data_IF_669676979062
#
_entry.id   IF_669676979062
#
_cell.length_a   1.000
_cell.length_b   1.000
_cell.length_c   1.000
_cell.angle_alpha   90.00
_cell.angle_beta   90.00
_cell.angle_gamma   90.00
#
_symmetry.space_group_name_H-M   'P 1'
#
loop_
_entity.id
_entity.type
_entity.pdbx_description
1 polymer ?
#
# COMPACT_ATOMS: atom_id res chain seq x y z
N UNK A 1 -20.13 27.11 -4.30
CA UNK A 1 -20.38 25.77 -3.59
C UNK A 1 -18.44 25.85 -3.67
N UNK A 2 -17.65 26.20 -2.79
CA UNK A 2 -16.27 25.37 -2.72
C UNK A 2 -16.19 23.73 -2.34
N UNK A 3 -16.24 23.10 -3.42
CA UNK A 3 -15.80 21.84 -2.89
C UNK A 3 -14.43 21.83 -2.02
N UNK A 4 -15.06 21.10 -0.60
CA UNK A 4 -13.76 20.94 0.10
C UNK A 4 -13.30 19.75 -0.30
N UNK A 5 -11.78 20.09 -0.26
CA UNK A 5 -10.89 18.92 -0.74
C UNK A 5 -10.57 18.47 0.26
N UNK A 6 -11.07 16.73 0.51
CA UNK A 6 -10.92 15.79 2.14
C UNK A 6 -10.32 14.90 1.68
N UNK A 7 -9.77 14.09 2.81
CA UNK A 7 -9.04 12.72 2.22
C UNK A 7 -10.21 11.93 2.33
N UNK A 8 -10.29 10.93 1.87
CA UNK A 8 -10.66 10.08 1.20
C UNK A 8 -10.69 8.54 1.80
N UNK A 9 -9.82 8.41 1.86
CA UNK A 9 -8.75 7.34 2.51
C UNK A 9 -8.18 7.86 3.45
N UNK A 10 -8.23 7.04 4.94
CA UNK A 10 -7.98 6.79 6.32
C UNK A 10 -6.72 5.81 6.18
N UNK A 11 -5.45 5.81 6.03
CA UNK A 11 -4.35 4.85 6.10
C UNK A 11 -3.62 4.96 7.56
N UNK A 12 -4.29 3.54 7.98
CA UNK A 12 -3.74 3.58 9.45
C UNK A 12 -2.56 2.14 9.79
N UNK A 13 -1.51 2.52 10.30
CA UNK A 13 -0.46 1.33 10.99
C UNK A 13 -1.10 0.87 12.34
N UNK A 14 -1.81 -0.26 11.85
CA UNK A 14 -2.62 -0.82 13.09
C UNK A 14 -1.63 -1.30 14.27
N UNK A 15 -0.80 -1.49 14.64
CA UNK A 15 0.65 -2.30 15.08
C UNK A 15 1.72 -1.73 14.48
N UNK A 16 2.93 -1.94 15.57
CA UNK A 16 4.46 -1.57 15.47
C UNK A 16 4.77 -2.91 15.37
N UNK A 17 4.31 -4.08 15.11
CA UNK A 17 5.15 -5.36 15.34
C UNK A 17 4.70 -5.97 13.71
N UNK A 18 6.06 -6.77 13.47
CA UNK A 18 6.18 -7.51 12.82
C UNK A 18 6.65 -9.01 12.36
N UNK A 19 5.79 -9.97 12.12
CA UNK A 19 6.46 -11.40 11.92
C UNK A 19 7.39 -11.79 10.77
N UNK A 20 7.93 -10.65 10.31
CA UNK A 20 8.76 -11.10 8.77
C UNK A 20 10.02 -9.62 9.51
N UNK A 21 11.39 -10.24 8.88
CA UNK A 21 12.47 -9.08 8.86
C UNK A 21 12.95 -8.71 7.45
N UNK A 22 12.16 -8.16 6.90
CA UNK A 22 12.99 -7.87 4.97
C UNK A 22 13.91 -6.87 5.17
N UNK A 23 14.84 -6.89 4.67
CA UNK A 23 16.03 -6.39 4.87
C UNK A 23 15.43 -4.73 3.98
N UNK A 24 14.69 -4.84 3.44
CA UNK A 24 14.77 -3.25 3.05
C UNK A 24 13.29 -2.16 3.45
N UNK A 25 13.03 -2.86 4.59
CA UNK A 25 12.01 -2.31 5.48
C UNK A 25 12.32 -2.15 6.85
N UNK A 26 12.45 -0.93 7.35
CA UNK A 26 12.62 -0.58 8.55
C UNK A 26 11.59 -0.89 9.72
N UNK A 27 10.16 -0.91 9.06
CA UNK A 27 9.05 -0.67 10.42
C UNK A 27 9.22 -1.38 11.24
N UNK A 28 9.60 -2.62 11.23
CA UNK A 28 9.88 -3.96 11.98
C UNK A 28 10.62 -3.34 13.13
N UNK A 29 11.58 -2.90 12.93
CA UNK A 29 12.35 -2.35 13.89
C UNK A 29 11.98 -1.30 14.91
N UNK A 30 10.71 -0.58 14.39
CA UNK A 30 10.46 0.82 15.67
C UNK A 30 8.98 0.08 16.21
N UNK A 31 9.35 0.19 17.92
CA UNK A 31 8.54 -0.03 19.02
C UNK A 31 8.14 1.49 19.45
N UNK A 32 6.88 1.46 18.84
CA UNK A 32 5.64 2.56 19.28
C UNK A 32 4.83 1.92 19.94
N UNK A 33 3.98 2.81 21.31
CA UNK A 33 2.76 2.84 22.26
C UNK A 33 1.61 1.93 20.49
N UNK A 34 1.13 1.54 20.93
CA UNK A 34 -0.03 1.13 20.02
C UNK A 34 -1.29 1.81 20.22
N UNK A 35 -2.33 2.17 19.60
CA UNK A 35 -3.69 3.09 20.07
C UNK A 35 -4.23 1.97 20.70
N UNK A 36 -4.94 2.15 21.47
CA UNK A 36 -6.24 0.64 22.01
C UNK A 36 -7.48 0.89 21.28
N UNK A 37 -8.12 -0.60 21.16
CA UNK A 37 -9.90 -0.06 20.65
C UNK A 37 -10.43 0.65 20.15
N UNK A 38 -10.74 1.40 21.72
CA UNK A 38 -11.53 2.43 21.66
C UNK A 38 -11.31 4.03 21.29
N UNK A 39 -9.82 3.78 21.09
CA UNK A 39 -9.14 5.11 20.45
C UNK A 39 -9.47 5.05 19.04
N UNK A 40 -9.19 4.04 18.59
CA UNK A 40 -9.06 3.13 16.93
C UNK A 40 -10.99 3.17 16.78
N UNK A 41 -11.57 3.25 17.48
CA UNK A 41 -13.15 3.45 17.16
C UNK A 41 -13.86 4.74 17.39
N UNK A 42 -13.56 5.49 18.02
CA UNK A 42 -13.57 6.90 18.06
C UNK A 42 -13.44 7.90 16.74
N UNK A 43 -11.80 7.21 16.47
CA UNK A 43 -10.89 7.52 15.33
C UNK A 43 -11.94 7.55 14.18
N UNK A 44 -12.55 5.81 13.90
CA UNK A 44 -13.38 5.74 12.86
C UNK A 44 -14.55 6.17 12.43
N UNK A 45 -15.16 6.41 14.11
CA UNK A 45 -16.62 7.16 14.01
C UNK A 45 -16.22 8.56 13.49
N UNK A 46 -15.65 9.34 13.76
CA UNK A 46 -14.98 10.60 13.57
C UNK A 46 -14.56 10.53 12.13
N UNK A 47 -13.92 9.47 11.36
CA UNK A 47 -13.72 9.28 10.25
C UNK A 47 -15.23 9.45 9.47
N UNK A 48 -15.72 8.55 9.73
CA UNK A 48 -17.03 8.25 8.43
C UNK A 48 -18.46 9.90 8.66
N UNK A 49 -17.94 10.16 9.55
CA UNK A 49 -19.03 11.87 9.50
C UNK A 49 -18.14 12.82 9.28
N UNK A 50 -16.23 12.58 9.07
CA UNK A 50 -15.49 13.45 8.24
C UNK A 50 -15.68 13.20 7.51
N UNK A 51 -16.46 11.86 6.28
CA UNK A 51 -16.52 11.78 5.08
C UNK A 51 -15.17 10.88 4.44
N UNK A 52 -14.01 9.99 5.23
CA UNK A 52 -13.91 8.91 4.71
C UNK A 52 -14.37 7.69 4.40
N UNK A 53 -14.23 7.20 3.30
CA UNK A 53 -14.58 6.09 2.56
C UNK A 53 -14.14 5.06 2.34
N UNK A 54 -12.77 4.58 3.09
CA UNK A 54 -11.46 3.73 2.70
C UNK A 54 -11.26 4.04 4.26
N UNK A 55 -10.97 2.71 4.77
CA UNK A 55 -10.04 2.60 5.87
C UNK A 55 -8.99 1.33 5.51
N UNK A 56 -7.84 1.52 5.63
CA UNK A 56 -7.13 0.93 4.79
C UNK A 56 -6.05 0.72 5.83
N UNK A 57 -6.11 -0.68 7.03
CA UNK A 57 -5.18 -1.39 7.97
C UNK A 57 -4.13 -1.54 6.70
N UNK A 58 -3.00 -1.07 7.31
CA UNK A 58 -1.17 -1.41 6.70
C UNK A 58 -0.69 -1.23 7.74
N UNK A 59 0.78 -1.41 7.17
CA UNK A 59 2.27 -1.61 8.35
C UNK A 59 2.72 -2.52 9.08
N UNK A 60 3.85 -2.55 9.03
CA UNK A 60 4.23 -4.01 9.51
C UNK A 60 3.67 -5.06 9.59
N UNK A 61 2.85 -5.82 10.28
CA UNK A 61 1.60 -7.04 10.01
C UNK A 61 0.29 -7.17 10.59
N UNK A 62 -0.48 -6.40 10.26
CA UNK A 62 -1.64 -5.94 10.46
C UNK A 62 -2.59 -7.19 10.98
N UNK A 63 -1.97 -8.49 11.01
CA UNK A 63 -2.62 -9.67 11.13
C UNK A 63 -1.92 -10.28 12.62
N UNK A 64 -0.95 -9.65 12.97
CA UNK A 64 -0.84 -9.40 14.46
C UNK A 64 -1.25 -9.01 15.56
N UNK A 65 -2.41 -7.79 14.79
CA UNK A 65 -3.34 -7.22 16.12
C UNK A 65 -4.28 -8.26 16.46
N UNK A 66 -4.80 -8.11 17.41
CA UNK A 66 -5.27 -9.09 17.97
C UNK A 66 -7.13 -8.74 17.93
N UNK A 67 -7.33 -7.44 18.02
CA UNK A 67 -8.61 -6.97 17.86
C UNK A 67 -8.62 -6.24 16.21
N UNK A 68 -7.74 -7.10 15.31
CA UNK A 68 -7.88 -6.70 13.67
C UNK A 68 -9.87 -6.72 13.35
N UNK A 69 -9.77 -8.01 13.37
CA UNK A 69 -11.31 -8.15 13.01
C UNK A 69 -12.25 -7.34 13.42
N UNK A 70 -12.36 -7.06 15.00
CA UNK A 70 -13.36 -5.43 15.42
C UNK A 70 -13.20 -4.68 14.83
N UNK A 71 -11.99 -4.02 14.37
CA UNK A 71 -11.52 -3.07 13.97
C UNK A 71 -11.91 -2.62 12.48
N UNK A 72 -12.46 -3.90 11.65
CA UNK A 72 -12.82 -3.83 10.13
C UNK A 72 -14.25 -3.90 10.81
N UNK A 73 -14.74 -4.84 11.76
CA UNK A 73 -16.16 -4.81 11.56
C UNK A 73 -17.16 -3.52 11.73
N UNK A 74 -16.27 -2.64 12.79
CA UNK A 74 -16.81 -1.52 13.36
C UNK A 74 -16.44 -0.45 12.32
N UNK A 75 -15.40 0.04 11.42
CA UNK A 75 -15.58 0.19 10.34
C UNK A 75 -16.69 0.26 9.29
N UNK A 76 -16.46 -1.04 8.64
CA UNK A 76 -17.72 -1.62 7.63
C UNK A 76 -19.11 -1.29 8.54
N UNK A 77 -19.28 -1.35 9.77
CA UNK A 77 -20.76 -1.01 10.55
C UNK A 77 -20.96 0.31 10.05
N UNK A 78 -19.69 1.17 9.81
CA UNK A 78 -20.13 2.58 9.76
C UNK A 78 -19.99 3.08 8.45
N UNK A 79 -20.28 1.93 7.49
CA UNK A 79 -20.16 2.26 5.64
C UNK A 79 -19.07 2.55 5.35
N UNK A 80 -17.21 2.72 5.57
CA UNK A 80 -16.56 2.83 5.62
C UNK A 80 -15.98 1.26 4.84
N UNK A 81 -15.78 1.17 3.75
CA UNK A 81 -15.08 0.53 2.95
C UNK A 81 -13.56 -0.47 3.72
N UNK A 82 -13.16 -1.51 4.23
CA UNK A 82 -12.32 -2.06 4.89
C UNK A 82 -10.90 -2.86 3.61
N UNK A 83 -9.86 -2.27 3.83
CA UNK A 83 -8.81 -2.61 3.02
C UNK A 83 -7.38 -3.20 4.36
N UNK A 84 -7.15 -4.16 3.61
CA UNK A 84 -5.78 -4.69 4.19
C UNK A 84 -4.63 -4.77 3.35
N UNK A 85 -3.45 -4.88 4.19
CA UNK A 85 -2.56 -5.16 3.51
C UNK A 85 -1.51 -5.76 4.33
N UNK A 86 -1.16 -7.37 3.60
CA UNK A 86 -0.24 -7.91 4.71
C UNK A 86 0.43 -8.97 4.47
N UNK A 87 2.25 -9.57 4.92
CA UNK A 87 2.94 -10.13 4.34
C UNK A 87 2.70 -11.71 4.20
N UNK A 88 1.39 -11.91 4.24
CA UNK A 88 0.40 -13.12 4.31
C UNK A 88 0.66 -14.50 5.36
N UNK A 89 1.91 -14.10 6.10
CA UNK A 89 2.50 -15.12 6.77
C UNK A 89 1.32 -15.78 7.69
N UNK A 90 0.43 -15.33 8.25
CA UNK A 90 -0.80 -15.76 9.32
C UNK A 90 -1.93 -15.22 8.20
N UNK A 91 -2.21 -15.34 7.10
CA UNK A 91 -3.34 -15.44 6.24
C UNK A 91 -4.23 -16.25 6.33
N UNK A 92 -3.90 -17.46 6.42
CA UNK A 92 -4.28 -18.70 5.82
C UNK A 92 -5.11 -19.01 7.19
N UNK A 93 -4.61 -18.63 8.26
CA UNK A 93 -4.92 -18.64 9.70
C UNK A 93 -5.87 -17.78 10.14
N UNK A 94 -5.70 -16.82 9.82
CA UNK A 94 -6.20 -14.98 10.34
C UNK A 94 -7.79 -15.09 9.05
N UNK A 95 -7.47 -15.39 8.08
CA UNK A 95 -8.65 -15.20 7.28
C UNK A 95 -10.21 -15.38 7.46
N UNK A 96 -10.47 -16.62 8.14
CA UNK A 96 -11.68 -17.18 8.59
C UNK A 96 -12.28 -15.92 9.39
N UNK A 97 -11.27 -14.64 10.58
CA UNK A 97 -12.06 -13.93 11.16
C UNK A 97 -12.42 -12.82 10.70
N UNK A 98 -11.58 -12.70 9.43
CA UNK A 98 -12.16 -11.35 8.35
C UNK A 98 -13.44 -10.97 7.41
N UNK A 99 -14.31 -11.14 7.88
CA UNK A 99 -15.60 -11.18 7.65
C UNK A 99 -16.21 -10.16 6.80
N UNK A 100 -15.26 -8.70 7.55
CA UNK A 100 -15.81 -7.46 6.86
C UNK A 100 -14.55 -7.11 6.12
N UNK A 101 -13.69 -7.64 5.52
CA UNK A 101 -13.03 -7.13 4.93
C UNK A 101 -13.32 -7.50 3.52
N UNK A 102 -13.25 -5.87 3.08
CA UNK A 102 -13.88 -6.06 1.08
C UNK A 102 -12.74 -5.98 0.56
N UNK A 103 -11.52 -5.44 0.75
CA UNK A 103 -9.93 -5.40 -0.03
C UNK A 103 -8.89 -6.31 0.77
N UNK A 104 -8.26 -6.71 -0.24
CA UNK A 104 -7.00 -8.05 0.65
C UNK A 104 -5.74 -7.88 -0.60
N UNK A 105 -5.11 -7.35 -0.14
CA UNK A 105 -3.70 -6.83 -0.93
C UNK A 105 -2.61 -7.72 0.25
N UNK A 106 -1.73 -8.83 -0.66
CA UNK A 106 -0.78 -9.65 -0.23
C UNK A 106 0.85 -8.88 -0.94
N UNK A 107 1.73 -9.00 -0.41
CA UNK A 107 2.58 -8.69 -0.62
C UNK A 107 3.40 -10.14 -1.26
N UNK A 108 4.15 -9.95 -2.31
CA UNK A 108 4.47 -10.97 -3.28
C UNK A 108 5.80 -10.69 -4.01
N UNK A 109 6.80 -10.37 -3.78
CA UNK A 109 8.19 -9.47 -4.45
C UNK A 109 8.56 -10.54 -5.77
N UNK A 110 8.50 -11.83 -5.78
CA UNK A 110 8.86 -12.81 -6.03
C UNK A 110 8.58 -14.66 -6.09
N UNK A 111 8.89 -15.31 -7.18
CA UNK A 111 8.56 -16.77 -6.68
C UNK A 111 9.41 -17.62 -6.06
N UNK A 112 10.73 -17.45 -7.19
CA UNK A 112 11.90 -17.76 -6.73
C UNK A 112 13.14 -17.21 -5.70
N UNK A 113 12.96 -15.83 -5.87
CA UNK A 113 13.82 -14.64 -5.07
C UNK A 113 13.12 -14.29 -3.88
N UNK A 114 11.55 -14.86 -3.39
CA UNK A 114 10.95 -14.23 -2.33
C UNK A 114 11.92 -14.83 -1.23
N UNK A 115 12.47 -15.70 -0.69
CA UNK A 115 12.88 -15.78 -0.07
C UNK A 115 14.55 -14.38 0.38
N UNK A 116 15.13 -14.65 -0.57
CA UNK A 116 16.52 -13.65 -0.35
C UNK A 116 15.64 -12.26 -0.66
N UNK A 117 14.57 -11.59 -0.91
CA UNK A 117 13.48 -10.93 -0.34
C UNK A 117 13.40 -10.59 0.72
N UNK A 118 12.22 -11.01 0.99
CA UNK A 118 11.76 -11.09 2.56
C UNK A 118 12.27 -12.19 3.39
N UNK A 119 12.95 -13.55 3.20
CA UNK A 119 13.55 -13.83 4.23
C UNK A 119 12.86 -15.19 4.77
N UNK A 120 11.77 -15.72 3.84
CA UNK A 120 11.43 -17.38 3.76
C UNK A 120 10.88 -17.38 2.78
N UNK A 121 10.54 -18.84 2.82
CA UNK A 121 10.21 -19.21 1.22
C UNK A 121 8.76 -19.37 0.78
N UNK A 122 8.35 -18.82 0.18
CA UNK A 122 7.48 -18.29 -0.31
C UNK A 122 5.84 -19.36 0.01
N UNK A 123 6.36 -20.60 -0.32
CA UNK A 123 5.55 -21.84 0.43
C UNK A 123 4.83 -21.71 1.14
N UNK A 124 5.27 -20.70 2.34
CA UNK A 124 4.68 -20.37 3.70
C UNK A 124 3.25 -19.72 3.23
N UNK A 125 3.17 -18.89 2.37
CA UNK A 125 2.32 -17.84 2.75
C UNK A 125 1.11 -18.23 1.06
N UNK A 126 1.75 -19.68 -0.11
CA UNK A 126 0.89 -19.84 -0.82
C UNK A 126 -0.70 -20.47 -0.55
N UNK A 127 -0.52 -21.12 0.62
CA UNK A 127 -1.73 -21.44 1.46
C UNK A 127 -2.84 -20.81 1.16
N UNK A 128 -2.41 -19.46 2.23
CA UNK A 128 -3.23 -18.16 2.52
C UNK A 128 -3.82 -17.57 1.32
N UNK A 129 -2.68 -17.43 0.18
CA UNK A 129 -2.65 -16.76 -1.07
C UNK A 129 -4.10 -17.53 -2.09
N UNK A 130 -4.13 -18.84 -1.63
CA UNK A 130 -4.98 -19.66 -3.20
C UNK A 130 -6.27 -19.67 -2.03
N UNK A 131 -6.42 -19.70 -0.37
CA UNK A 131 -7.61 -19.32 -0.13
C UNK A 131 -8.02 -18.24 0.42
N UNK A 132 -7.15 -17.01 0.10
CA UNK A 132 -7.86 -16.13 -0.10
C UNK A 132 -8.58 -15.67 -1.54
N UNK A 133 -7.98 -15.58 -2.47
CA UNK A 133 -8.81 -16.12 -3.84
C UNK A 133 -10.10 -16.53 -3.71
N UNK A 134 -9.73 -17.51 -3.28
CA UNK A 134 -11.44 -18.63 -3.14
C UNK A 134 -12.54 -18.08 -2.20
N UNK A 135 -12.07 -17.22 -1.39
CA UNK A 135 -13.17 -16.89 -0.55
C UNK A 135 -13.60 -15.06 -0.59
N UNK A 136 -12.06 -14.34 -1.06
CA UNK A 136 -12.85 -12.92 -1.37
C UNK A 136 -13.84 -12.79 -2.01
N UNK A 137 -14.59 -12.40 -2.48
CA UNK A 137 -16.01 -11.55 -3.21
C UNK A 137 -15.07 -10.42 -4.33
N UNK A 138 -14.01 -9.70 -4.04
CA UNK A 138 -13.18 -8.86 -5.18
C UNK A 138 -11.91 -9.68 -5.09
N UNK A 139 -11.51 -9.69 -6.27
CA UNK A 139 -9.69 -10.17 -6.62
C UNK A 139 -8.90 -9.48 -5.81
N UNK A 140 -8.01 -10.31 -4.84
CA UNK A 140 -7.01 -10.26 -4.27
C UNK A 140 -5.85 -9.68 -5.06
N UNK A 141 -5.43 -8.70 -4.61
CA UNK A 141 -4.29 -8.36 -5.12
C UNK A 141 -2.68 -8.45 -4.60
N UNK A 142 -1.84 -8.94 -5.18
CA UNK A 142 -0.53 -9.08 -4.96
C UNK A 142 0.40 -7.51 -5.47
N UNK A 143 1.48 -7.28 -4.13
CA UNK A 143 2.20 -6.20 -4.79
C UNK A 143 3.42 -7.03 -4.55
N UNK A 144 3.76 -6.03 -5.62
CA UNK A 144 5.38 -6.16 -5.73
C UNK A 144 6.07 -5.16 -5.78
N UNK A 145 7.39 -5.38 -4.92
CA UNK A 145 8.43 -4.30 -5.13
C UNK A 145 9.21 -5.06 -6.32
N UNK A 146 9.74 -3.91 -7.29
CA UNK A 146 10.71 -4.41 -7.70
C UNK A 146 12.04 -3.78 -7.43
N UNK A 147 12.92 -4.67 -7.51
CA UNK A 147 14.41 -4.64 -6.80
C UNK A 147 15.75 -5.33 -8.18
N UNK A 148 16.86 -5.69 -7.72
CA UNK A 148 17.75 -6.37 -8.51
C UNK A 148 17.61 -7.95 -7.98
N UNK A 149 16.70 -8.14 -7.35
CA UNK A 149 16.60 -9.85 -6.61
C UNK A 149 15.20 -10.54 -7.93
N UNK A 150 14.48 -9.34 -8.16
CA UNK A 150 13.23 -9.78 -8.82
C UNK A 150 12.99 -9.61 -10.44
N UNK A 151 14.21 -8.53 -10.72
CA UNK A 151 13.62 -7.81 -12.05
C UNK A 151 13.26 -8.83 -13.23
N UNK A 152 14.00 -9.96 -13.12
CA UNK A 152 13.69 -11.13 -13.92
C UNK A 152 12.67 -11.57 -14.29
N UNK A 153 11.70 -11.60 -12.99
CA UNK A 153 10.42 -12.49 -11.91
C UNK A 153 9.37 -11.85 -12.47
N UNK A 154 9.41 -10.59 -13.29
CA UNK A 154 8.12 -10.18 -13.15
C UNK A 154 6.96 -10.17 -14.02
N UNK A 155 7.40 -10.91 -14.82
CA UNK A 155 6.49 -11.54 -16.19
C UNK A 155 6.13 -12.91 -15.32
N UNK A 156 6.83 -13.94 -14.63
CA UNK A 156 6.23 -14.72 -14.14
C UNK A 156 5.49 -14.87 -12.93
N UNK A 157 5.68 -12.90 -12.20
CA UNK A 157 4.64 -13.31 -11.39
C UNK A 157 3.26 -12.87 -11.73
N UNK A 158 3.39 -12.26 -12.87
CA UNK A 158 1.88 -11.91 -14.04
C UNK A 158 1.47 -13.09 -14.48
N UNK A 159 1.55 -14.23 -14.54
CA UNK A 159 1.71 -15.63 -15.14
C UNK A 159 0.54 -15.76 -13.88
N UNK A 160 1.67 -15.83 -12.72
CA UNK A 160 1.54 -16.52 -11.55
C UNK A 160 -0.32 -16.08 -11.10
N UNK A 161 -0.39 -14.73 -11.29
CA UNK A 161 -1.35 -14.10 -10.40
C UNK A 161 -2.49 -14.13 -11.59
N UNK A 162 -2.66 -14.20 -12.49
CA UNK A 162 -3.60 -14.63 -13.71
C UNK A 162 -3.82 -16.60 -13.89
N UNK A 163 -2.77 -17.14 -13.44
CA UNK A 163 -3.49 -18.44 -13.10
C UNK A 163 -4.29 -18.64 -11.68
N UNK A 164 -4.17 -18.01 -10.97
CA UNK A 164 -4.51 -18.31 -9.82
C UNK A 164 -5.94 -17.18 -9.43
N UNK A 165 -6.63 -16.52 -10.47
CA UNK A 165 -7.33 -15.59 -10.15
C UNK A 165 -6.93 -14.29 -9.77
N UNK A 166 -6.03 -13.62 -9.36
CA UNK A 166 -5.73 -12.77 -8.69
C UNK A 166 -5.35 -11.74 -9.77
N UNK A 167 -5.23 -10.81 -8.89
CA UNK A 167 -4.66 -9.26 -9.20
C UNK A 167 -3.29 -8.93 -8.98
N UNK A 168 -2.48 -7.89 -9.89
CA UNK A 168 -0.98 -7.83 -9.68
C UNK A 168 -0.71 -6.39 -9.62
N UNK A 169 -0.06 -5.62 -8.59
CA UNK A 169 0.64 -4.21 -8.99
C UNK A 169 1.97 -4.35 -8.60
N UNK A 170 2.88 -3.70 -9.55
CA UNK A 170 4.17 -3.21 -9.34
C UNK A 170 4.73 -1.63 -8.86
N UNK A 171 5.54 -1.56 -7.69
CA UNK A 171 6.44 -0.38 -7.42
C UNK A 171 7.41 -0.89 -7.47
N UNK A 172 8.46 0.36 -7.70
CA UNK A 172 9.96 0.33 -7.78
C UNK A 172 10.17 0.41 -5.86
N UNK A 173 11.48 0.11 -5.96
CA UNK A 173 12.23 0.13 -4.79
C UNK A 173 12.72 1.64 -4.18
N UNK A 174 12.53 2.41 -3.69
CA UNK A 174 13.27 3.21 -3.27
C UNK A 174 13.91 4.07 -2.15
N UNK A 175 14.91 4.74 -2.75
CA UNK A 175 16.11 5.12 -1.33
C UNK A 175 15.08 5.93 -0.48
N UNK A 176 14.70 5.20 0.49
CA UNK A 176 14.48 6.19 1.65
C UNK A 176 15.34 7.18 2.46
N UNK A 177 15.55 8.06 3.33
CA UNK A 177 16.36 8.67 4.29
C UNK A 177 16.53 7.48 5.00
N UNK A 178 15.81 6.22 5.69
CA UNK A 178 16.24 5.20 6.83
C UNK A 178 17.10 3.72 5.95
N UNK A 179 16.43 3.80 4.35
CA UNK A 179 16.96 2.42 4.27
C UNK A 179 18.65 2.58 4.57
N UNK A 180 19.40 1.25 4.49
CA UNK A 180 20.70 1.25 4.73
C UNK A 180 21.15 1.34 2.97
N UNK A 181 22.76 1.97 3.10
CA UNK A 181 23.44 2.18 2.37
C UNK A 181 23.51 0.51 1.51
N UNK A 182 24.14 -0.09 2.23
CA UNK A 182 24.24 -1.98 2.10
C UNK A 182 23.32 -2.51 1.34
N UNK A 183 21.92 -2.07 2.23
CA UNK A 183 20.65 -3.03 1.52
C UNK A 183 20.25 -2.14 -0.30
N UNK A 184 20.53 -0.51 0.21
CA UNK A 184 20.15 -0.05 -1.11
C UNK A 184 20.61 -0.16 -2.14
N UNK A 185 22.37 -0.68 -1.99
CA UNK A 185 23.21 -1.11 -2.97
C UNK A 185 23.08 -2.66 -3.63
N UNK A 186 22.92 -3.42 -3.08
CA UNK A 186 22.27 -4.66 -3.32
C UNK A 186 20.97 -5.32 -3.84
N UNK A 187 20.08 -4.21 -3.32
CA UNK A 187 18.57 -4.15 -3.72
C UNK A 187 18.10 -3.47 -5.18
N UNK A 188 18.78 -2.30 -5.05
CA UNK A 188 18.80 -1.87 -6.30
C UNK A 188 18.88 -2.31 -7.84
N UNK A 189 18.19 -2.04 -8.63
CA UNK A 189 18.11 -2.47 -10.19
C UNK A 189 18.95 -1.20 -11.18
N UNK A 190 20.52 -1.93 -10.66
CA UNK A 190 21.69 -1.30 -11.71
C UNK A 190 21.74 -1.21 -13.27
N UNK A 191 21.20 -2.57 -13.85
CA UNK A 191 21.05 -2.12 -15.04
C UNK A 191 19.65 -2.03 -15.46
N UNK A 192 20.14 -0.55 -16.06
CA UNK A 192 18.81 0.19 -17.01
C UNK A 192 18.46 -0.71 -17.86
N UNK A 193 19.07 -1.41 -18.80
CA UNK A 193 18.15 -1.98 -19.93
C UNK A 193 17.63 -3.29 -19.18
N UNK A 194 18.25 -3.74 -18.78
CA UNK A 194 17.37 -4.89 -18.01
C UNK A 194 16.03 -4.86 -17.21
N UNK A 195 16.28 -3.69 -16.30
CA UNK A 195 15.03 -2.68 -15.78
C UNK A 195 13.86 -2.86 -17.01
N UNK A 196 14.38 -1.63 -18.09
CA UNK A 196 13.26 -1.15 -19.07
C UNK A 196 13.05 -2.60 -20.10
N UNK A 197 13.61 -3.22 -19.90
CA UNK A 197 12.72 -4.22 -20.83
C UNK A 197 12.17 -5.01 -20.49
N UNK A 198 12.14 -5.55 -18.64
CA UNK A 198 10.95 -5.84 -17.91
C UNK A 198 9.89 -5.25 -17.53
N UNK A 199 10.40 -3.98 -17.67
CA UNK A 199 8.92 -2.98 -17.71
C UNK A 199 8.32 -2.77 -19.11
N UNK A 200 8.80 -2.88 -20.24
CA UNK A 200 8.70 -2.94 -21.37
C UNK A 200 7.22 -4.11 -21.58
N UNK A 201 7.64 -5.21 -21.65
CA UNK A 201 6.89 -6.65 -21.10
C UNK A 201 6.39 -6.45 -20.16
N UNK A 202 5.86 -5.48 -18.99
CA UNK A 202 4.74 -5.06 -17.98
C UNK A 202 3.82 -4.16 -18.66
N UNK A 203 4.30 -3.84 -19.68
CA UNK A 203 3.25 -2.66 -20.26
C UNK A 203 2.97 -3.31 -21.46
N UNK A 204 2.94 -4.44 -21.99
CA UNK A 204 2.86 -4.94 -22.95
C UNK A 204 2.02 -6.17 -22.65
N UNK A 205 2.02 -7.01 -22.17
CA UNK A 205 1.24 -7.85 -20.92
C UNK A 205 -0.18 -7.36 -20.50
N UNK A 206 -0.25 -5.85 -19.77
CA UNK A 206 -0.71 -5.06 -19.71
C UNK A 206 -1.71 -4.76 -20.84
N UNK A 207 -1.43 -4.34 -21.81
CA UNK A 207 -1.92 -3.83 -23.16
C UNK A 207 -2.88 -5.09 -23.33
N UNK A 208 -2.15 -6.54 -23.73
CA UNK A 208 -3.16 -7.84 -23.71
C UNK A 208 -4.33 -7.95 -22.70
N UNK A 209 -4.09 -7.54 -21.87
CA UNK A 209 -5.07 -7.45 -20.83
C UNK A 209 -4.90 -8.70 -19.99
N UNK A 210 -3.57 -8.66 -19.41
CA UNK A 210 -3.20 -9.18 -18.31
C UNK A 210 -3.28 -8.42 -16.86
N UNK A 211 -3.55 -9.44 -15.62
CA UNK A 211 -4.26 -8.78 -14.41
C UNK A 211 -3.28 -7.86 -13.69
N UNK A 212 -2.96 -7.08 -14.23
CA UNK A 212 -1.85 -5.86 -14.35
C UNK A 212 -2.79 -4.89 -14.12
N UNK A 213 -2.69 -4.14 -12.53
CA UNK A 213 -3.99 -2.84 -12.02
C UNK A 213 -3.16 -1.98 -12.29
N UNK A 214 -2.19 -1.34 -12.41
CA UNK A 214 -1.34 -0.04 -12.73
C UNK A 214 -1.63 -0.14 -14.08
N UNK A 215 -2.17 1.78 -14.11
CA UNK A 215 -2.21 2.34 -15.28
C UNK A 215 -1.39 2.18 -16.29
N UNK A 216 -0.58 2.28 -17.34
CA UNK A 216 -0.26 2.80 -18.61
C UNK A 216 0.75 3.65 -18.09
N UNK A 217 0.07 5.02 -17.78
CA UNK A 217 0.74 6.10 -17.91
C UNK A 217 1.72 5.80 -16.53
N UNK A 218 1.37 5.22 -15.42
CA UNK A 218 2.48 4.93 -14.15
C UNK A 218 3.41 3.87 -14.45
N UNK A 219 3.27 3.07 -15.32
CA UNK A 219 3.98 1.68 -15.52
C UNK A 219 5.34 2.84 -16.74
N UNK A 220 4.80 3.41 -17.59
CA UNK A 220 5.95 4.43 -18.16
C UNK A 220 6.22 5.13 -17.15
N UNK A 221 5.90 5.87 -16.00
CA UNK A 221 6.87 6.82 -14.94
C UNK A 221 7.83 5.43 -14.30
N UNK A 222 7.52 4.45 -13.60
CA UNK A 222 8.06 3.23 -13.96
C UNK A 222 9.38 3.08 -14.48
N UNK A 223 9.15 2.34 -15.51
CA UNK A 223 10.48 2.74 -16.30
C UNK A 223 11.18 3.40 -16.85
N UNK A 224 10.76 4.94 -16.97
CA UNK A 224 11.60 5.99 -16.99
C UNK A 224 12.48 6.14 -15.45
N UNK A 225 12.04 5.90 -14.47
CA UNK A 225 12.03 6.01 -13.22
C UNK A 225 12.25 7.94 -13.08
N UNK A 226 11.44 8.37 -13.44
CA UNK A 226 10.87 9.78 -13.92
C UNK A 226 9.21 9.94 -13.32
N UNK A 227 9.40 10.51 -12.06
CA UNK A 227 7.52 10.79 -11.67
C UNK A 227 7.01 11.89 -12.47
N UNK A 228 6.02 12.08 -13.03
CA UNK A 228 5.21 13.18 -13.93
C UNK A 228 3.65 13.05 -13.61
N UNK A 229 3.72 13.91 -12.37
CA UNK A 229 2.27 13.79 -11.37
C UNK A 229 2.19 14.69 -10.84
N UNK A 230 1.10 15.60 -10.59
CA UNK A 230 1.19 16.25 -9.11
C UNK A 230 0.42 15.23 -8.24
N UNK A 231 1.33 15.58 -7.31
CA UNK A 231 0.79 14.48 -5.93
C UNK A 231 -0.09 15.11 -5.20
N UNK A 232 -1.21 14.78 -5.02
CA UNK A 232 -2.39 14.96 -4.38
C UNK A 232 -2.58 13.61 -3.19
N UNK A 233 -1.49 13.46 -2.30
CA UNK A 233 -1.16 12.38 -1.51
C UNK A 233 -2.30 13.59 -0.21
N UNK A 234 -2.09 14.65 -0.08
CA UNK A 234 -2.55 15.53 1.17
C UNK A 234 -4.26 15.23 1.22
N UNK A 235 -4.71 15.69 0.14
CA UNK A 235 -6.02 15.72 -0.49
C UNK A 235 -6.53 14.72 -0.24
N UNK A 236 -5.99 13.34 -0.93
CA UNK A 236 -6.82 12.00 -0.79
C UNK A 236 -6.61 11.13 0.40
N UNK A 237 -5.47 11.18 1.40
CA UNK A 237 -4.76 10.20 2.27
C UNK A 237 -4.65 10.99 3.20
N UNK A 238 -5.40 10.32 4.26
CA UNK A 238 -4.80 10.80 6.02
C UNK A 238 -4.11 9.19 6.24
N UNK A 239 -2.84 9.41 6.13
CA UNK A 239 -1.98 8.60 7.38
C UNK A 239 -1.74 8.58 8.62
N UNK A 240 -2.06 7.96 9.59
CA UNK A 240 -1.82 7.63 10.88
C UNK A 240 -1.10 6.90 11.11
N UNK A 241 -0.09 6.71 11.61
CA UNK A 241 0.63 5.99 12.46
C UNK A 241 0.12 4.93 13.84
N UNK A 242 0.34 3.96 14.38
CA UNK A 242 0.11 3.21 15.08
C UNK A 242 -0.04 3.90 16.71
N UNK A 243 0.43 4.78 16.73
CA UNK A 243 0.58 5.77 18.02
C UNK A 243 -0.29 6.79 17.98
N UNK A 244 -1.02 6.90 16.93
CA UNK A 244 -2.53 7.95 16.42
C UNK A 244 -1.57 9.24 16.01
N UNK A 245 -0.47 9.39 15.77
CA UNK A 245 0.27 10.64 14.84
C UNK A 245 -0.31 10.46 13.43
N UNK A 246 -0.97 12.01 13.09
CA UNK A 246 -0.82 11.91 11.59
C UNK A 246 0.06 11.91 10.79
N UNK A 247 0.45 11.16 9.95
CA UNK A 247 2.03 11.70 9.45
C UNK A 247 1.96 12.46 8.07
N UNK A 248 2.96 13.05 7.27
CA UNK A 248 2.69 13.35 6.31
C UNK A 248 2.78 12.84 4.86
N UNK A 249 3.37 11.48 5.34
CA UNK A 249 3.44 10.45 4.13
C UNK A 249 4.37 9.11 4.61
N UNK A 250 4.28 8.38 3.66
CA UNK A 250 5.00 6.97 3.51
C UNK A 250 6.87 7.38 3.96
N UNK A 251 7.23 8.31 2.71
CA UNK A 251 8.35 8.65 2.47
C UNK A 251 9.33 9.61 3.20
N UNK A 252 8.44 10.65 3.77
CA UNK A 252 8.51 11.78 4.80
C UNK A 252 8.75 11.56 5.82
N UNK A 253 7.04 10.44 6.56
CA UNK A 253 6.67 9.80 8.24
C UNK A 253 6.98 11.10 9.24
N UNK A 254 6.94 12.50 8.44
CA UNK A 254 7.33 13.30 9.80
C UNK A 254 5.91 13.06 10.50
N UNK A 255 5.92 13.39 11.72
CA UNK A 255 5.07 13.21 12.91
C UNK A 255 4.02 14.75 12.41
N UNK A 256 2.54 15.07 12.81
CA UNK A 256 2.38 16.74 12.55
C UNK A 256 1.24 17.11 13.84
N UNK A 257 0.24 16.12 13.55
CA UNK A 257 -0.90 15.79 14.75
C UNK A 257 -1.14 14.88 15.29
N UNK A 258 -1.84 15.02 16.67
CA UNK A 258 -2.00 13.47 16.87
C UNK A 258 -3.72 13.86 16.56
N UNK A 259 -4.40 12.26 16.59
CA UNK A 259 -5.51 11.94 15.52
C UNK A 259 -6.32 12.04 17.24
N UNK A 260 -6.45 11.89 18.38
CA UNK A 260 -7.47 11.89 19.23
C UNK A 260 -7.63 13.28 19.73
N UNK A 261 -7.21 14.19 18.80
CA UNK A 261 -7.99 15.08 18.75
C UNK A 261 -9.19 15.61 17.93
N UNK A 262 -9.21 14.67 17.43
CA UNK A 262 -10.25 14.66 16.36
C UNK A 262 -9.58 14.65 15.02
N UNK A 263 -10.35 13.93 13.80
CA UNK A 263 -10.20 13.49 12.80
C UNK A 263 -10.07 15.15 12.06
N UNK A 264 -10.87 15.67 11.69
CA UNK A 264 -10.83 16.96 11.42
C UNK A 264 -9.87 18.01 11.67
N UNK A 265 -9.89 17.97 12.88
CA UNK A 265 -9.01 18.94 13.41
C UNK A 265 -7.51 18.41 13.49
N UNK A 266 -7.07 17.15 13.24
CA UNK A 266 -6.05 16.69 13.42
C UNK A 266 -5.17 16.37 11.34
N UNK A 267 -6.35 16.77 10.93
CA UNK A 267 -6.21 17.18 9.22
C UNK A 267 -5.85 18.19 8.88
N UNK A 268 -6.54 19.43 9.67
CA UNK A 268 -6.47 20.93 9.25
C UNK A 268 -5.36 21.43 9.54
N UNK A 269 -4.92 20.89 11.25
CA UNK A 269 -3.33 21.26 11.34
C UNK A 269 -2.29 20.57 10.81
N UNK A 270 -2.65 19.68 10.19
CA UNK A 270 -1.21 19.03 9.41
C UNK A 270 -1.18 19.33 7.94
N UNK A 271 -2.48 19.54 7.46
CA UNK A 271 -2.72 20.41 6.09
C UNK A 271 -1.42 21.34 4.87
N UNK A 272 -1.34 21.97 5.77
CA UNK A 272 -0.46 23.09 5.53
C UNK A 272 0.75 22.59 5.53
N UNK A 273 1.62 21.96 6.48
CA UNK A 273 3.25 21.64 6.25
C UNK A 273 2.76 20.21 5.75
N UNK A 274 1.71 19.16 5.23
CA UNK A 274 2.02 18.85 3.84
C UNK A 274 1.90 19.30 2.96
N UNK A 275 0.81 20.26 2.82
CA UNK A 275 1.21 20.87 1.18
C UNK A 275 2.29 21.28 0.82
N UNK A 276 3.24 21.85 1.59
CA UNK A 276 4.71 22.74 1.90
C UNK A 276 5.25 21.02 1.39
N UNK A 277 5.41 20.05 1.86
CA UNK A 277 6.29 19.19 1.91
C UNK A 277 6.16 18.79 0.43
N UNK A 278 4.95 18.44 -0.32
CA UNK A 278 4.46 17.90 -1.39
C UNK A 278 4.56 18.69 -2.17
N UNK A 279 5.15 20.14 -1.98
CA UNK A 279 5.39 20.90 -3.24
C UNK A 279 7.11 21.21 -3.55
N UNK A 280 7.35 20.88 -2.55
CA UNK A 280 8.76 20.86 -2.47
C UNK A 280 9.84 19.27 -2.24
N UNK A 281 8.66 18.02 -2.71
CA UNK A 281 8.94 16.95 -2.81
C UNK A 281 9.88 16.65 -4.50
N UNK A 282 10.91 15.83 -4.56
CA UNK A 282 10.99 15.26 -6.17
C UNK A 282 10.10 14.70 -6.74
N UNK A 283 9.41 13.59 -5.96
CA UNK A 283 7.85 12.94 -6.41
C UNK A 283 8.72 11.52 -6.06
N UNK A 284 7.99 10.83 -5.62
CA UNK A 284 8.05 9.21 -5.37
C UNK A 284 7.22 8.54 -6.25
N UNK A 285 7.46 7.66 -6.72
CA UNK A 285 6.68 6.60 -7.88
C UNK A 285 5.92 5.47 -6.73
N UNK A 286 5.82 5.91 -5.99
CA UNK A 286 4.98 5.10 -4.92
C UNK A 286 3.20 4.71 -5.73
N UNK A 287 3.08 3.20 -5.65
CA UNK A 287 1.69 3.10 -6.25
C UNK A 287 0.40 3.67 -5.89
N UNK A 288 0.44 3.88 -4.35
CA UNK A 288 -1.03 4.53 -4.12
C UNK A 288 -1.08 6.24 -4.20
N UNK A 289 0.00 6.69 -4.22
CA UNK A 289 0.19 7.79 -4.11
C UNK A 289 -0.26 8.63 -5.33
N UNK A 290 0.56 7.84 -6.52
CA UNK A 290 1.04 8.21 -8.03
C UNK A 290 -0.59 8.11 -7.90
N UNK A 291 -0.92 6.58 -8.72
CA UNK A 291 -2.48 6.44 -9.08
C UNK A 291 -3.53 7.19 -8.45
N UNK A 292 -3.62 7.30 -7.56
CA UNK A 292 -4.44 8.07 -6.95
C UNK A 292 -4.45 9.38 -7.18
N UNK A 293 -2.69 9.98 -7.29
CA UNK A 293 -3.26 11.65 -7.69
C UNK A 293 -3.66 12.01 -9.18
N UNK A 294 -3.27 11.05 -10.23
CA UNK A 294 -3.63 10.46 -11.97
C UNK A 294 -5.13 10.44 -12.02
N UNK A 295 -5.90 9.79 -10.85
CA UNK A 295 -6.79 9.82 -10.32
C UNK A 295 -7.94 10.92 -10.57
N UNK A 296 -7.28 11.89 -9.48
CA UNK A 296 -7.94 12.91 -8.55
C UNK A 296 -7.50 13.90 -9.82
N UNK A 297 -6.41 14.11 -10.85
CA UNK A 297 -6.40 14.89 -12.02
C UNK A 297 -7.07 14.27 -13.28
N UNK A 298 -8.17 13.48 -12.84
CA UNK A 298 -9.05 13.05 -14.22
C UNK A 298 -8.08 12.31 -15.31
N UNK A 299 -7.15 11.57 -14.91
CA UNK A 299 -5.97 11.20 -16.31
C UNK A 299 -7.00 10.45 -16.86
N UNK A 300 -7.68 10.46 -18.39
CA UNK A 300 -8.26 9.65 -18.85
C UNK A 300 -8.19 8.02 -18.58
N UNK A 301 -6.46 8.07 -19.35
CA UNK A 301 -6.09 6.83 -19.27
C UNK A 301 -5.85 6.00 -17.77
N UNK A 302 -5.72 6.68 -16.27
CA UNK A 302 -5.79 6.04 -15.65
C UNK A 302 -7.15 5.59 -14.66
N UNK A 303 -8.28 6.54 -15.74
CA UNK A 303 -9.93 6.29 -15.35
C UNK A 303 -10.15 4.60 -16.29
N UNK A 304 -9.55 4.86 -17.15
CA UNK A 304 -10.09 3.62 -17.67
C UNK A 304 -9.52 1.88 -17.55
N UNK A 305 -8.41 2.76 -16.72
CA UNK A 305 -7.58 0.76 -16.45
C UNK A 305 -7.75 0.44 -14.89
N UNK A 306 -8.88 1.93 -14.25
CA UNK A 306 -8.65 1.24 -12.73
C UNK A 306 -9.68 0.77 -12.50
N UNK A 307 -9.28 -0.54 -12.13
CA UNK A 307 -9.90 -2.03 -11.84
C UNK A 307 -10.00 -2.37 -10.77
N UNK A 308 -9.19 -1.67 -9.73
CA UNK A 308 -9.34 -1.73 -8.32
C UNK A 308 -9.47 -0.49 -6.95
N UNK A 309 -11.11 -0.37 -7.32
CA UNK A 309 -11.86 -0.18 -5.67
C UNK A 309 -13.23 -0.11 -6.19
#
# INVERSE_FOLDING_TARGET
>A
MKIRRRPYVLSHGVTSRCNMQCPFCEYWQEEKAEMTFEEIAQMLDEAADFGIGVYNAWTTEPLLREHLPAILEHAHSKGIMTSLVTNGLLLEKRLPDLSNLDLLSISVDGLESYREIRGIDISRILPGIKKSVEIMERPVLLNCVISSKNVDELTDLVYFAAEIGARISFEPLYEFENIRDDVWENMEVKDREAYRKALDSLIEMKSQGYPIINSLTYLKMVRNRKPSFKCHAPDIILNVGCDGMVETCRVHRQPLADIRKGVENAWEASKATMTKIVNECDKCLFFGYAENSLLYDYNLEALRHYEWM
#
